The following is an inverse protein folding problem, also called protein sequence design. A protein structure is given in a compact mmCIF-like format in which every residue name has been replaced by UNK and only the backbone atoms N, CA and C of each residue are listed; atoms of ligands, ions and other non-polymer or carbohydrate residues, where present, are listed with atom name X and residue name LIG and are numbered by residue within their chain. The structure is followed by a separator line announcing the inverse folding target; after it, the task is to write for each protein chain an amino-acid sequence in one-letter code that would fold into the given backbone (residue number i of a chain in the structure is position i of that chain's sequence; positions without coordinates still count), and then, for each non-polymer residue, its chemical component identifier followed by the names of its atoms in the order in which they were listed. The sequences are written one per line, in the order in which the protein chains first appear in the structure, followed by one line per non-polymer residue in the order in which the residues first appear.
data_IF_835102442651
#
_entry.id   IF_835102442651
#
_cell.length_a   1.000
_cell.length_b   1.000
_cell.length_c   1.000
_cell.angle_alpha   90.00
_cell.angle_beta   90.00
_cell.angle_gamma   90.00
#
_symmetry.space_group_name_H-M   'P 1'
#
loop_
_entity.id
_entity.type
_entity.pdbx_description
1 polymer ?
#
# COMPACT_ATOMS: atom_id res chain seq x y z
N UNK A 1 8.86 2.96 5.09
CA UNK A 1 8.48 2.76 3.56
C UNK A 1 8.10 1.13 3.83
N UNK A 2 9.15 0.16 3.38
CA UNK A 2 8.08 -1.61 3.49
C UNK A 2 7.21 -1.66 4.38
N UNK A 3 7.73 -1.76 5.68
CA UNK A 3 6.46 -2.03 6.69
C UNK A 3 5.45 -0.98 6.48
N UNK A 4 5.16 -0.11 5.56
CA UNK A 4 3.52 0.68 5.39
C UNK A 4 3.33 -0.11 4.13
N UNK A 5 3.73 -1.52 3.70
CA UNK A 5 3.14 -1.36 2.17
C UNK A 5 3.86 -1.32 1.14
N UNK A 6 4.89 -0.41 1.14
CA UNK A 6 5.36 0.69 0.16
C UNK A 6 5.99 0.04 -0.91
N UNK A 7 6.04 -0.34 -1.95
CA UNK A 7 7.42 -1.00 -2.98
C UNK A 7 7.93 0.53 -3.88
N UNK A 8 9.44 0.57 -3.91
CA UNK A 8 10.28 1.79 -4.46
C UNK A 8 9.45 1.66 -6.06
N UNK A 9 9.64 2.26 -6.90
CA UNK A 9 8.61 2.34 -8.09
C UNK A 9 9.12 3.66 -9.10
N UNK A 10 10.27 3.77 -8.92
CA UNK A 10 10.96 4.69 -9.49
C UNK A 10 11.07 5.25 -10.99
N UNK A 11 10.76 6.30 -11.97
CA UNK A 11 10.49 6.87 -12.99
C UNK A 11 11.74 7.80 -13.18
N UNK A 12 12.61 8.34 -14.55
CA UNK A 12 13.28 9.40 -15.35
C UNK A 12 12.73 10.24 -14.09
N UNK A 13 11.53 10.79 -14.39
CA UNK A 13 10.62 12.12 -13.54
C UNK A 13 10.57 12.11 -12.30
N UNK A 14 10.50 10.87 -11.49
CA UNK A 14 9.83 10.24 -10.73
C UNK A 14 11.09 9.18 -9.57
N UNK A 15 11.94 10.00 -9.37
CA UNK A 15 13.06 8.81 -8.41
C UNK A 15 12.56 8.82 -7.41
N UNK A 16 12.04 9.23 -6.71
CA UNK A 16 11.39 8.91 -5.06
C UNK A 16 9.88 8.23 -4.93
N UNK A 17 8.61 8.00 -5.99
CA UNK A 17 7.79 7.28 -6.25
C UNK A 17 7.89 5.75 -5.21
N UNK A 18 7.28 6.11 -4.77
CA UNK A 18 6.56 4.47 -4.08
C UNK A 18 5.30 4.22 -4.34
N UNK A 19 4.88 2.86 -4.39
CA UNK A 19 3.19 2.27 -4.39
C UNK A 19 3.16 1.36 -3.69
N UNK A 20 1.93 1.35 -2.88
CA UNK A 20 1.50 0.40 -2.08
C UNK A 20 1.43 -0.90 -3.00
N UNK A 21 2.06 -1.73 -2.81
CA UNK A 21 1.28 -3.11 -3.03
C UNK A 21 0.11 -3.63 -2.93
N UNK A 22 -1.11 -3.23 -2.02
CA UNK A 22 -2.38 -4.05 -1.93
C UNK A 22 -3.18 -2.76 -2.44
N UNK A 23 -3.30 -1.93 -2.33
CA UNK A 23 -4.32 -0.62 -2.67
C UNK A 23 -3.69 0.18 -3.72
N UNK A 24 -2.40 -0.03 -4.39
CA UNK A 24 -1.77 0.64 -5.60
C UNK A 24 -1.93 2.60 -5.33
N UNK A 25 -2.02 2.48 -4.13
CA UNK A 25 -1.72 4.31 -3.87
C UNK A 25 -0.38 4.37 -4.67
N UNK A 26 0.19 5.27 -5.34
CA UNK A 26 1.42 5.62 -5.51
C UNK A 26 1.13 7.40 -4.57
N UNK A 27 2.59 7.56 -4.05
CA UNK A 27 3.04 8.81 -3.49
C UNK A 27 4.83 9.13 -3.83
N UNK A 28 4.42 10.26 -3.74
CA UNK A 28 5.92 10.91 -4.25
C UNK A 28 5.99 12.21 -3.45
N UNK A 29 7.70 12.76 -3.46
CA UNK A 29 7.89 14.14 -2.33
C UNK A 29 8.25 13.99 -1.45
N UNK A 30 8.72 12.73 -1.10
CA UNK A 30 9.14 12.66 0.68
C UNK A 30 9.78 13.53 0.93
N UNK A 31 9.47 13.95 2.56
CA UNK A 31 10.81 13.99 3.21
C UNK A 31 10.99 13.10 4.34
N UNK A 32 12.49 13.79 4.81
CA UNK A 32 13.05 12.94 5.72
C UNK A 32 12.34 12.75 7.49
N UNK A 33 11.48 13.29 7.39
CA UNK A 33 10.48 13.50 8.43
C UNK A 33 9.24 12.49 8.46
N UNK A 34 8.90 12.41 7.07
CA UNK A 34 7.20 11.73 6.74
C UNK A 34 7.72 10.03 7.44
N UNK A 35 6.50 9.87 8.41
CA UNK A 35 5.91 8.80 9.00
C UNK A 35 5.02 7.87 7.81
N UNK A 36 5.61 6.83 7.18
CA UNK A 36 5.03 6.07 5.83
C UNK A 36 3.80 6.10 6.35
N UNK A 37 3.41 5.32 7.26
CA UNK A 37 2.28 4.16 7.86
C UNK A 37 1.05 5.56 8.18
N UNK A 38 1.16 7.07 8.54
CA UNK A 38 0.94 8.08 8.34
C UNK A 38 0.08 8.39 7.27
N UNK A 39 1.40 8.64 6.43
CA UNK A 39 0.87 9.13 5.10
C UNK A 39 0.23 8.53 4.30
N UNK A 40 0.56 6.98 4.19
CA UNK A 40 -0.56 6.19 3.80
C UNK A 40 -1.65 5.96 4.15
N UNK A 41 -1.89 6.16 5.67
CA UNK A 41 -3.89 6.11 5.84
C UNK A 41 -4.12 7.52 5.78
N UNK A 42 -3.62 8.67 5.76
CA UNK A 42 -4.13 10.12 4.87
C UNK A 42 -4.38 10.15 3.70
N UNK A 43 -3.65 9.52 2.81
CA UNK A 43 -3.59 9.11 1.67
C UNK A 43 -4.31 8.25 0.65
N UNK A 44 -5.09 7.14 2.04
CA UNK A 44 -6.05 6.05 1.50
C UNK A 44 -6.37 5.28 2.57
N UNK A 45 -6.93 6.14 3.11
CA UNK A 45 -7.58 5.76 4.87
C UNK A 45 -8.50 4.36 4.41
N UNK A 46 -8.85 3.82 3.16
CA UNK A 46 -9.47 2.64 3.17
C UNK A 46 -8.42 1.14 2.78
N UNK A 47 -7.23 1.33 2.80
CA UNK A 47 -6.37 0.34 2.99
C UNK A 47 -6.29 -0.60 3.39
N UNK A 48 -6.98 -1.87 3.44
CA UNK A 48 -6.94 -2.93 4.15
C UNK A 48 -5.76 -3.43 4.94
N UNK A 49 -4.45 -3.35 4.46
CA UNK A 49 -3.35 -3.59 4.80
C UNK A 49 -2.57 -2.51 5.88
N UNK A 50 -2.70 -1.41 5.20
CA UNK A 50 -2.87 0.40 6.44
C UNK A 50 -3.26 0.06 7.16
N UNK A 51 -4.38 -0.52 7.59
CA UNK A 51 -5.38 -0.86 8.66
C UNK A 51 -5.48 -2.03 9.62
N UNK A 52 -4.50 -2.89 9.47
CA UNK A 52 -3.96 -4.22 9.49
C UNK A 52 -3.40 -3.98 11.23
N UNK A 53 -3.86 -4.69 12.07
CA UNK A 53 -3.45 -4.49 13.22
C UNK A 53 -2.50 -6.17 13.49
N UNK A 54 -2.59 -6.80 12.67
CA UNK A 54 -2.00 -8.27 12.85
C UNK A 54 -0.83 -8.43 12.29
N UNK A 55 0.23 -9.24 12.50
CA UNK A 55 1.77 -8.75 11.80
C UNK A 55 0.91 -10.00 10.52
N UNK A 56 1.76 -9.76 9.31
CA UNK A 56 0.92 -10.19 8.45
C UNK A 56 1.38 -11.45 8.02
N UNK A 57 2.73 -12.14 8.82
CA UNK A 57 2.99 -13.21 8.59
C UNK A 57 2.33 -14.34 9.91
N UNK A 58 1.50 -13.98 10.82
CA UNK A 58 0.61 -14.70 11.42
C UNK A 58 -0.46 -14.76 11.29
N UNK A 59 -0.98 -14.43 9.87
CA UNK A 59 -2.83 -14.40 9.08
C UNK A 59 -2.85 -15.69 9.00
N UNK A 60 -4.29 -15.88 9.35
CA UNK A 60 -5.09 -17.51 9.18
C UNK A 60 -5.03 -17.27 7.87
N UNK A 61 -5.77 -18.91 6.47
CA UNK A 61 -5.48 -18.58 5.60
C UNK A 61 -6.90 -17.94 5.27
N UNK A 62 -8.16 -17.90 6.09
CA UNK A 62 -9.33 -17.29 6.07
C UNK A 62 -8.96 -15.85 5.73
N UNK A 63 -8.46 -15.00 6.73
CA UNK A 63 -8.06 -13.69 6.98
C UNK A 63 -7.16 -13.42 5.51
N UNK A 64 -6.08 -13.79 5.22
CA UNK A 64 -5.50 -13.70 3.74
C UNK A 64 -6.24 -13.76 2.74
N UNK A 65 -6.95 -14.77 2.76
CA UNK A 65 -8.13 -14.87 1.06
C UNK A 65 -8.93 -14.02 1.31
N UNK A 66 -9.23 -12.97 2.87
CA UNK A 66 -10.33 -11.95 2.22
C UNK A 66 -9.34 -11.17 2.50
N UNK A 67 -8.46 -10.28 2.71
CA UNK A 67 -7.40 -9.51 2.18
C UNK A 67 -7.00 -9.96 0.49
N UNK A 68 -6.87 -10.73 0.27
CA UNK A 68 -6.07 -11.43 -1.25
C UNK A 68 -7.36 -10.46 -1.95
N UNK A 69 -8.66 -11.19 -1.79
CA UNK A 69 -10.24 -10.78 -2.78
C UNK A 69 -10.05 -9.13 -2.76
N UNK A 70 -9.61 -8.08 -1.64
CA UNK A 70 -9.84 -7.05 -1.74
C UNK A 70 -8.89 -6.20 -2.34
N UNK A 71 -7.48 -7.06 -2.34
CA UNK A 71 -6.44 -6.10 -3.57
C UNK A 71 -6.96 -6.71 -5.00
N UNK A 72 -7.43 -7.74 -4.93
CA UNK A 72 -8.35 -8.02 -6.34
C UNK A 72 -8.61 -7.30 -6.86
N UNK A 73 -9.91 -6.50 -6.00
CA UNK A 73 -10.83 -5.58 -6.09
C UNK A 73 -10.14 -4.09 -6.58
N UNK A 74 -9.15 -3.86 -5.79
CA UNK A 74 -8.07 -2.39 -6.19
C UNK A 74 -7.51 -2.90 -7.55
N UNK A 75 -7.10 -3.39 -7.69
CA UNK A 75 -6.57 -3.95 -8.98
C UNK A 75 -7.31 -3.47 -10.15
N UNK A 76 -8.19 -4.69 -10.12
CA UNK A 76 -9.44 -3.92 -11.18
C UNK A 76 -10.12 -2.68 -11.13
N UNK A 77 -9.97 -2.36 -10.29
CA UNK A 77 -10.55 -0.64 -10.13
C UNK A 77 -9.26 0.76 -10.39
N UNK A 78 -8.36 0.01 -9.70
CA UNK A 78 -6.88 1.20 -9.88
C UNK A 78 -6.02 1.25 -10.96
N UNK A 79 -6.07 -0.37 -11.70
CA UNK A 79 -5.47 -0.42 -12.77
C UNK A 79 -6.17 0.45 -13.87
N UNK A 80 -6.07 0.90 -15.01
CA UNK A 80 -6.60 2.14 -16.25
C UNK A 80 -6.31 1.02 -17.56
N UNK A 81 -7.78 0.99 -18.18
CA UNK A 81 -7.65 -0.64 -19.35
C UNK A 81 -6.59 -0.18 -20.45
#
# INVERSE_FOLDING_TARGET
MAAAGFVHCPSENSPDVVQCFFCLKELEGWEPDDDPLEEHKKHSAGCAFASLQKDPANLTVQEFLKLDKKRTKNVIVRTPR
#
